data_IF_233265917714
#
_entry.id   IF_233265917714
#
_cell.length_a   1.000
_cell.length_b   1.000
_cell.length_c   1.000
_cell.angle_alpha   90.00
_cell.angle_beta   90.00
_cell.angle_gamma   90.00
#
_symmetry.space_group_name_H-M   'P 1'
#
loop_
_entity.id
_entity.type
_entity.pdbx_description
1 polymer ?
#
# COMPACT_ATOMS: atom_id res chain seq x y z
N UNK A 1 -13.37 -1.77 1.23
CA UNK A 1 -12.70 -1.05 0.92
C UNK A 1 -11.39 -1.70 0.94
N UNK A 2 -10.63 -1.74 0.06
CA UNK A 2 -9.21 -1.94 -0.05
C UNK A 2 -8.21 -1.93 1.36
N UNK A 3 -7.90 -2.79 2.21
CA UNK A 3 -7.42 -2.18 3.00
C UNK A 3 -5.48 -2.55 3.21
N UNK A 4 -5.33 -3.41 3.09
CA UNK A 4 -4.50 -4.51 2.58
C UNK A 4 -3.86 -5.49 1.92
N UNK A 5 -2.84 -5.83 1.14
CA UNK A 5 -2.09 -7.10 0.62
C UNK A 5 -1.30 -7.07 0.81
N UNK A 6 -0.81 -8.88 0.87
CA UNK A 6 0.66 -9.53 1.43
C UNK A 6 0.97 -10.09 -0.15
N UNK A 7 2.09 -10.27 -0.12
CA UNK A 7 2.78 -11.29 -1.12
C UNK A 7 3.35 -12.64 -0.54
N UNK A 8 2.58 -13.68 -0.77
CA UNK A 8 2.99 -15.04 0.00
C UNK A 8 4.06 -15.72 -1.01
N UNK A 9 4.82 -16.71 -0.49
CA UNK A 9 5.74 -17.23 -0.72
C UNK A 9 5.53 -17.78 -1.97
N UNK A 10 4.24 -18.46 -2.31
CA UNK A 10 3.90 -18.67 -3.40
C UNK A 10 3.56 -17.63 -4.56
N UNK A 11 3.97 -16.77 -4.30
CA UNK A 11 3.19 -15.88 -5.57
C UNK A 11 2.16 -14.79 -5.44
N UNK A 12 0.73 -15.90 -4.42
CA UNK A 12 -0.32 -15.39 -4.66
C UNK A 12 0.11 -14.25 -3.53
N UNK A 13 -1.56 -13.60 -3.30
CA UNK A 13 -1.31 -12.06 -2.54
C UNK A 13 -2.76 -13.21 -1.97
N UNK A 14 -2.24 -12.37 -0.81
CA UNK A 14 -3.50 -12.33 0.39
C UNK A 14 -4.06 -10.98 0.69
N UNK A 15 -5.21 -10.74 0.17
CA UNK A 15 -5.75 -9.60 0.44
C UNK A 15 -7.10 -9.61 1.43
N UNK A 16 -6.56 -8.42 2.34
CA UNK A 16 -7.97 -7.92 2.64
C UNK A 16 -8.82 -6.88 2.42
N UNK A 17 -10.12 -7.12 2.00
CA UNK A 17 -10.74 -6.22 1.80
C UNK A 17 -12.58 -6.25 1.44
N UNK A 18 -13.07 -5.10 2.06
CA UNK A 18 -14.62 -5.45 2.17
C UNK A 18 -15.11 -6.61 3.34
N UNK A 19 -14.59 -6.43 4.70
CA UNK A 19 -14.26 -7.06 5.46
C UNK A 19 -14.54 -8.77 5.44
N UNK A 20 -13.79 -9.02 4.36
CA UNK A 20 -13.36 -10.23 3.24
C UNK A 20 -11.48 -10.33 3.67
N UNK A 21 -11.24 -11.85 3.48
CA UNK A 21 -10.26 -12.41 2.64
C UNK A 21 -10.18 -12.84 1.52
N UNK A 22 -9.42 -12.83 0.75
CA UNK A 22 -9.42 -13.47 -0.63
C UNK A 22 -7.80 -13.48 -0.69
N UNK A 23 -7.64 -15.04 -1.28
CA UNK A 23 -6.10 -15.52 -1.69
C UNK A 23 -6.28 -15.58 -3.60
N UNK A 24 -5.47 -14.88 -4.02
CA UNK A 24 -5.42 -14.85 -5.55
C UNK A 24 -4.68 -15.39 -5.82
N UNK A 25 -3.96 -15.72 -7.15
CA UNK A 25 -3.13 -16.49 -7.53
C UNK A 25 -2.86 -15.34 -8.81
N UNK A 26 -1.94 -14.51 -8.30
CA UNK A 26 -1.37 -13.05 -9.24
C UNK A 26 -0.62 -12.55 -9.21
N UNK A 27 0.35 -11.62 -10.23
CA UNK A 27 1.06 -11.35 -9.12
C UNK A 27 1.41 -9.55 -8.50
N UNK A 28 1.85 -9.37 -7.99
CA UNK A 28 1.29 -7.83 -7.73
C UNK A 28 1.78 -6.95 -8.80
N UNK A 29 2.35 -6.92 -9.97
CA UNK A 29 2.42 -6.37 -11.04
C UNK A 29 0.94 -6.23 -11.84
N UNK A 30 0.69 -7.68 -11.94
CA UNK A 30 -0.42 -7.94 -12.36
C UNK A 30 -1.64 -7.06 -11.73
N UNK A 31 -1.76 -7.09 -10.53
CA UNK A 31 -2.85 -7.06 -9.81
C UNK A 31 -2.88 -5.04 -9.74
N UNK A 32 -2.13 -4.89 -9.51
CA UNK A 32 -1.77 -3.50 -9.55
C UNK A 32 -2.11 -2.75 -10.94
N UNK A 33 -1.61 -3.62 -12.21
CA UNK A 33 -2.00 -3.00 -13.56
C UNK A 33 -3.57 -2.96 -13.48
N UNK A 34 -3.94 -3.90 -13.32
CA UNK A 34 -5.88 -4.41 -13.48
C UNK A 34 -6.64 -3.37 -13.15
N UNK A 35 -5.74 -2.84 -11.47
CA UNK A 35 -6.63 -1.35 -11.13
C UNK A 35 -6.23 -0.36 -11.68
N UNK A 36 -4.87 -0.19 -12.01
CA UNK A 36 -4.73 1.21 -13.09
C UNK A 36 -5.40 1.30 -14.63
N UNK A 37 -5.36 0.25 -14.72
CA UNK A 37 -6.12 -0.27 -15.98
C UNK A 37 -6.77 1.38 -16.69
N UNK A 38 -8.04 1.46 -15.98
CA UNK A 38 -9.30 2.64 -16.01
C UNK A 38 -8.78 3.94 -16.02
N UNK A 39 -7.41 4.40 -15.49
CA UNK A 39 -6.55 5.51 -15.67
C UNK A 39 -6.05 5.48 -16.79
N UNK A 40 -5.87 4.50 -17.43
CA UNK A 40 -5.02 4.53 -18.77
C UNK A 40 -3.49 4.69 -18.44
N UNK A 41 -3.08 3.76 -17.43
CA UNK A 41 -2.03 3.74 -16.96
C UNK A 41 -1.20 2.78 -16.07
N UNK A 42 -0.07 2.45 -16.03
CA UNK A 42 0.52 1.42 -14.97
C UNK A 42 1.13 1.05 -13.92
N UNK A 43 1.48 0.87 -13.52
CA UNK A 43 2.56 0.41 -12.23
C UNK A 43 3.79 1.44 -12.66
N UNK A 44 4.34 0.70 -13.56
CA UNK A 44 5.94 1.10 -14.07
C UNK A 44 6.08 2.79 -14.30
N UNK A 45 4.87 3.54 -14.86
CA UNK A 45 4.31 4.93 -15.17
C UNK A 45 4.14 5.19 -14.28
N UNK A 46 3.42 5.22 -13.19
CA UNK A 46 2.74 5.70 -11.96
C UNK A 46 4.44 5.97 -11.01
N UNK A 47 4.98 4.69 -10.64
CA UNK A 47 5.96 4.89 -10.12
C UNK A 47 6.81 5.95 -10.75
N UNK A 48 7.36 6.20 -12.19
CA UNK A 48 8.52 6.73 -12.18
C UNK A 48 7.88 8.55 -12.22
N UNK A 49 6.80 8.33 -12.33
CA UNK A 49 6.02 10.00 -12.25
C UNK A 49 6.03 10.26 -11.16
N UNK A 50 5.90 9.95 -9.82
CA UNK A 50 5.78 9.47 -8.65
C UNK A 50 7.25 10.13 -8.28
N UNK A 51 8.53 9.13 -8.56
CA UNK A 51 9.72 9.39 -8.37
C UNK A 51 9.67 10.51 -8.70
N UNK A 52 9.59 11.22 -10.06
CA UNK A 52 10.02 12.55 -10.50
C UNK A 52 9.50 13.82 -9.69
N UNK A 53 7.89 13.48 -9.49
CA UNK A 53 7.64 14.87 -8.76
C UNK A 53 7.83 14.79 -7.33
N UNK A 54 8.39 13.62 -6.55
CA UNK A 54 8.31 13.50 -4.89
C UNK A 54 10.17 13.35 -4.36
N UNK A 55 11.00 12.75 -5.62
CA UNK A 55 12.43 13.07 -5.37
C UNK A 55 12.37 11.42 -4.47
N UNK A 56 11.51 10.57 -4.69
CA UNK A 56 11.59 9.15 -3.96
C UNK A 56 12.55 7.99 -4.02
N UNK A 57 13.10 7.67 -3.60
CA UNK A 57 13.76 7.22 -4.56
C UNK A 57 13.48 5.38 -4.09
N UNK A 58 12.98 5.25 -3.41
CA UNK A 58 12.57 3.91 -2.93
C UNK A 58 11.17 3.50 -2.81
N UNK A 59 10.76 2.23 -2.69
CA UNK A 59 9.24 2.40 -2.13
C UNK A 59 8.16 3.21 -1.90
N UNK A 60 7.81 3.32 -2.89
CA UNK A 60 6.71 4.76 -3.33
C UNK A 60 5.63 4.03 -3.22
N UNK A 61 5.13 4.98 -2.93
CA UNK A 61 3.34 5.04 -2.29
C UNK A 61 3.01 5.11 -3.73
N UNK A 62 1.43 4.41 -3.84
CA UNK A 62 1.15 4.52 -5.31
C UNK A 62 -0.33 4.75 -5.18
N UNK A 63 -0.55 5.98 -5.65
CA UNK A 63 -1.93 6.53 -5.98
C UNK A 63 -2.81 5.57 -7.25
N UNK A 64 -3.79 4.77 -6.28
CA UNK A 64 -4.32 4.62 -7.63
C UNK A 64 -5.65 5.38 -7.83
N UNK A 65 -6.52 5.49 -6.91
CA UNK A 65 -7.89 6.68 -7.12
C UNK A 65 -7.86 7.16 -5.37
N UNK A 66 -9.28 8.04 -5.59
CA UNK A 66 -9.33 8.53 -4.57
C UNK A 66 -10.06 7.63 -3.21
N UNK A 67 -10.02 6.84 -3.15
CA UNK A 67 -10.13 5.94 -2.27
C UNK A 67 -8.91 4.70 -1.70
N UNK A 68 -7.85 4.82 -3.03
CA UNK A 68 -6.75 3.70 -2.98
C UNK A 68 -5.51 4.49 -3.01
N UNK A 69 -4.57 5.32 -1.94
CA UNK A 69 -3.23 5.11 -1.75
C UNK A 69 -2.52 4.03 -1.14
N UNK A 70 -1.91 3.24 -1.70
CA UNK A 70 -1.37 2.52 -1.62
C UNK A 70 0.19 2.40 -0.31
N UNK A 71 0.99 2.72 0.58
CA UNK A 71 1.94 2.30 0.98
C UNK A 71 2.81 1.06 0.74
N UNK A 72 4.17 1.31 0.58
CA UNK A 72 4.73 0.44 0.21
C UNK A 72 5.91 0.27 1.51
N UNK A 73 5.24 -0.70 2.61
CA UNK A 73 5.99 -1.47 3.40
C UNK A 73 7.18 -2.42 3.35
N UNK A 74 7.07 -3.00 2.12
CA UNK A 74 7.80 -3.82 1.98
C UNK A 74 7.81 -3.72 0.37
N UNK A 75 8.82 -3.87 -0.46
CA UNK A 75 8.41 -3.53 -1.94
C UNK A 75 8.22 -4.71 -2.70
N UNK A 76 7.41 -4.52 -3.37
CA UNK A 76 6.92 -6.15 -4.58
C UNK A 76 8.17 -7.00 -4.72
N UNK A 77 9.20 -6.18 -4.82
CA UNK A 77 10.23 -7.21 -5.50
C UNK A 77 10.60 -8.06 -4.62
N UNK A 78 10.45 -7.91 -3.37
CA UNK A 78 11.37 -9.22 -2.27
C UNK A 78 9.65 -9.49 -2.09
N UNK A 79 10.32 -11.05 -0.97
CA UNK A 79 9.35 -11.94 -0.48
C UNK A 79 8.57 -11.19 0.50
N UNK A 80 7.04 -11.64 0.94
CA UNK A 80 6.30 -11.29 1.90
C UNK A 80 6.07 -9.58 1.45
N UNK A 81 6.08 -9.05 0.12
CA UNK A 81 5.64 -7.29 0.29
C UNK A 81 4.55 -7.63 0.60
N UNK A 82 4.08 -6.36 1.26
CA UNK A 82 3.23 -5.54 1.60
C UNK A 82 3.09 -4.21 1.58
N UNK A 83 1.64 -4.52 1.03
CA UNK A 83 0.96 -2.75 0.68
C UNK A 83 -0.51 -2.43 1.72
N UNK A 84 -0.32 -1.18 2.18
CA UNK A 84 -1.39 -1.09 2.96
C UNK A 84 -2.22 0.18 2.28
N UNK A 85 -3.33 0.57 2.48
CA UNK A 85 -4.10 1.87 1.95
C UNK A 85 -4.30 2.38 2.79
N UNK A 86 -3.31 3.39 2.50
CA UNK A 86 -3.61 4.71 3.71
C UNK A 86 -5.04 5.04 4.11
N UNK A 87 -5.69 5.64 3.22
CA UNK A 87 -6.73 5.64 3.30
C UNK A 87 -8.03 5.01 4.04
N UNK A 88 -7.77 3.41 4.43
CA UNK A 88 -8.59 3.09 5.25
C UNK A 88 -8.07 3.05 6.30
N UNK A 89 -6.90 3.23 7.05
CA UNK A 89 -6.46 3.46 8.41
C UNK A 89 -7.11 4.39 9.12
N UNK A 90 -7.70 3.89 10.21
CA UNK A 90 -8.68 4.67 10.71
C UNK A 90 -7.69 5.46 12.02
N UNK A 91 -7.12 4.44 12.84
CA UNK A 91 -5.62 4.95 13.23
C UNK A 91 -4.89 4.04 13.74
N UNK A 92 -3.40 4.07 14.33
CA UNK A 92 -2.14 3.27 14.60
C UNK A 92 -1.48 3.84 16.02
N UNK A 93 -0.81 2.81 16.72
CA UNK A 93 -0.23 2.90 17.99
C UNK A 93 0.77 1.74 17.60
N UNK A 94 2.14 2.11 18.91
CA UNK A 94 2.47 1.29 18.94
C UNK A 94 2.96 0.38 20.27
N UNK A 95 2.98 -0.84 20.07
CA UNK A 95 2.86 -1.51 20.89
C UNK A 95 3.62 -2.80 21.04
N UNK A 96 5.16 -3.24 22.41
CA UNK A 96 5.96 -4.51 22.08
C UNK A 96 6.72 -4.47 20.91
N UNK A 97 7.27 -2.96 20.33
CA UNK A 97 8.08 -2.61 19.42
C UNK A 97 7.54 -2.94 17.91
N UNK A 98 6.01 -3.41 17.84
CA UNK A 98 5.62 -3.50 16.78
C UNK A 98 4.74 -2.01 16.47
N UNK A 99 4.25 -1.94 15.39
CA UNK A 99 2.83 -0.74 14.86
C UNK A 99 1.99 -1.55 14.85
N UNK A 100 0.87 -1.55 15.22
CA UNK A 100 -0.67 -1.91 15.31
C UNK A 100 -1.67 -1.04 14.58
N UNK A 101 -1.72 -1.22 13.35
CA UNK A 101 -2.78 -0.40 12.45
C UNK A 101 -4.28 -0.68 12.68
N UNK A 102 -4.84 0.12 13.02
CA UNK A 102 -6.44 -0.45 13.31
C UNK A 102 -7.23 0.32 11.81
N UNK A 103 -8.01 -0.71 10.94
CA UNK A 103 -8.69 0.16 9.70
C UNK A 103 -10.14 0.36 10.33
N UNK A 104 -10.88 0.95 9.56
CA UNK A 104 -12.15 0.90 9.39
C UNK A 104 -13.15 0.10 9.39
N UNK A 105 -12.27 -1.50 9.03
CA UNK A 105 -13.15 -2.27 9.16
C UNK A 105 -13.06 -3.16 10.16
N UNK A 106 -13.06 -2.90 10.99
CA UNK A 106 -12.66 -3.28 12.68
C UNK A 106 -11.49 -4.54 12.47
N UNK A 107 -10.63 -4.09 11.63
CA UNK A 107 -9.35 -5.61 11.31
C UNK A 107 -7.99 -4.38 11.95
N UNK A 108 -7.21 -5.79 12.21
CA UNK A 108 -5.61 -4.62 12.62
C UNK A 108 -4.81 -5.52 12.04
N UNK A 109 -3.89 -5.04 11.31
CA UNK A 109 -2.55 -5.34 11.24
C UNK A 109 -1.53 -4.94 11.93
N UNK A 110 -0.37 -5.82 11.71
CA UNK A 110 0.58 -5.58 13.30
C UNK A 110 2.33 -5.53 11.64
N UNK A 111 3.14 -4.60 12.20
CA UNK A 111 4.01 -4.59 11.30
C UNK A 111 5.12 -4.57 12.52
N UNK A 112 6.17 -4.78 11.88
CA UNK A 112 7.67 -4.91 12.96
C UNK A 112 8.26 -3.84 11.83
N UNK A 113 8.12 -3.20 10.93
CA UNK A 113 8.86 -2.22 10.11
C UNK A 113 8.46 -0.67 10.61
N UNK A 114 9.00 0.01 11.44
CA UNK A 114 8.06 0.84 11.69
C UNK A 114 8.92 2.01 11.49
N UNK A 115 10.19 2.37 11.34
CA UNK A 115 10.90 3.32 10.74
C UNK A 115 9.87 3.65 8.76
N UNK A 116 10.00 2.47 8.32
CA UNK A 116 9.58 2.15 7.09
C UNK A 116 7.97 2.63 7.28
N UNK A 117 7.33 2.35 7.98
CA UNK A 117 6.21 2.27 8.24
C UNK A 117 5.39 4.13 8.23
N UNK A 118 6.04 4.75 9.16
CA UNK A 118 6.70 6.23 9.34
C UNK A 118 6.61 7.08 8.47
N UNK A 119 8.15 6.05 7.86
CA UNK A 119 8.22 7.19 6.49
C UNK A 119 7.15 7.02 5.58
N UNK A 120 6.58 5.99 5.04
CA UNK A 120 5.59 6.04 3.96
C UNK A 120 4.31 6.86 4.90
N UNK A 121 4.01 7.23 5.64
CA UNK A 121 3.06 8.43 6.29
C UNK A 121 3.03 9.41 5.75
N UNK A 122 4.48 9.39 6.31
CA UNK A 122 4.91 11.74 5.77
C UNK A 122 4.59 11.13 3.99
N UNK A 123 5.31 9.97 3.16
CA UNK A 123 5.30 10.32 2.26
C UNK A 123 3.74 10.78 1.41
N UNK A 124 2.77 10.13 2.00
CA UNK A 124 1.51 9.72 1.40
C UNK A 124 0.89 11.14 1.90
N UNK A 125 0.89 12.05 3.30
CA UNK A 125 0.73 13.02 3.22
C UNK A 125 1.02 13.88 2.15
N UNK A 126 2.06 13.85 1.72
CA UNK A 126 2.98 14.88 0.82
C UNK A 126 2.15 14.63 -0.58
N UNK A 127 1.92 13.63 -1.06
CA UNK A 127 0.91 12.87 -2.26
C UNK A 127 -0.09 13.71 -2.19
N UNK A 128 -0.87 13.43 -0.77
CA UNK A 128 -2.85 14.54 -0.52
C UNK A 128 -2.01 15.59 -0.91
N UNK A 129 -1.10 16.08 -0.08
CA UNK A 129 -1.12 18.10 -0.11
C UNK A 129 -1.15 18.00 -1.43
N UNK A 130 -0.22 17.40 -2.50
CA UNK A 130 0.09 18.16 -3.67
C UNK A 130 -1.31 17.64 -4.75
N UNK A 131 -2.18 16.72 -4.15
CA UNK A 131 -3.12 16.34 -5.14
C UNK A 131 -4.38 17.37 -4.84
N UNK A 132 -4.28 18.02 -3.81
CA UNK A 132 -5.52 18.61 -2.93
C UNK A 132 -6.45 17.43 -2.67
N UNK A 133 -6.59 16.69 -1.82
CA UNK A 133 -7.21 15.54 -1.57
C UNK A 133 -7.50 16.02 0.37
#
# INVERSE_FOLDING_TARGET
>A
MLCYFIKNENYSLDIYQDNSYKNINTTVQKYLNEKLKNSLTDLASREKVTKKIFHFEAKIPLFINNNELLMCIKSYRLEKSCYINYFSIKYYYEKDNEIIIEFYENHSLKTQHKYTFYEQIKRCKQIIEFLNL
#
